data_IF_870804662095
#
_entry.id   IF_870804662095
#
_cell.length_a   1.000
_cell.length_b   1.000
_cell.length_c   1.000
_cell.angle_alpha   90.00
_cell.angle_beta   90.00
_cell.angle_gamma   90.00
#
_symmetry.space_group_name_H-M   'P 1'
#
loop_
_entity.id
_entity.type
_entity.pdbx_description
1 polymer ?
#
# COMPACT_ATOMS: atom_id res chain seq x y z
N UNK A 1 20.66 10.81 30.08
CA UNK A 1 20.18 10.30 28.60
C UNK A 1 19.19 10.79 28.66
N UNK A 2 18.95 11.73 27.96
CA UNK A 2 17.47 12.41 27.41
C UNK A 2 16.90 11.22 26.56
N UNK A 3 16.03 10.63 26.97
CA UNK A 3 15.12 9.68 26.14
C UNK A 3 15.28 10.62 24.53
N UNK A 4 15.20 9.69 23.98
CA UNK A 4 14.93 9.98 22.49
C UNK A 4 13.48 10.57 22.16
N UNK A 5 13.09 11.77 21.86
CA UNK A 5 12.26 12.19 21.59
C UNK A 5 11.27 11.40 20.82
N UNK A 6 10.18 11.31 22.06
CA UNK A 6 8.89 10.21 21.41
C UNK A 6 8.26 10.03 20.11
N UNK A 7 8.32 9.36 19.21
CA UNK A 7 7.70 9.39 18.25
C UNK A 7 6.37 9.53 17.53
N UNK A 8 5.42 10.87 17.53
CA UNK A 8 4.50 10.96 17.72
C UNK A 8 3.99 10.53 16.31
N UNK A 9 2.83 9.51 16.03
CA UNK A 9 2.00 8.94 14.88
C UNK A 9 0.73 9.52 15.07
N UNK A 10 0.64 10.10 13.92
CA UNK A 10 -1.28 10.71 14.02
C UNK A 10 -2.22 9.03 13.71
N UNK A 11 -2.97 9.57 14.87
CA UNK A 11 -4.02 8.99 15.06
C UNK A 11 -4.84 8.48 13.37
N UNK A 12 -4.91 9.46 12.57
CA UNK A 12 -5.73 9.68 11.41
C UNK A 12 -4.37 9.89 10.30
N UNK A 13 -4.01 8.56 9.49
CA UNK A 13 -2.38 9.03 8.94
C UNK A 13 -3.26 9.69 7.96
N UNK A 14 -2.59 10.01 7.28
CA UNK A 14 -2.58 11.23 5.87
C UNK A 14 -1.30 11.58 4.90
N UNK A 15 -1.32 11.45 3.94
CA UNK A 15 -0.32 11.47 2.85
C UNK A 15 0.83 10.44 3.14
N UNK A 16 2.29 10.55 3.21
CA UNK A 16 3.42 9.93 3.73
C UNK A 16 2.84 9.00 4.77
N UNK A 17 2.32 9.27 5.97
CA UNK A 17 1.97 8.51 6.86
C UNK A 17 1.00 7.07 6.44
N UNK A 18 0.55 7.72 5.42
CA UNK A 18 -0.72 6.83 5.29
C UNK A 18 -0.18 5.84 3.94
N UNK A 19 0.68 5.83 3.49
CA UNK A 19 1.49 4.54 2.81
C UNK A 19 1.87 3.50 4.25
N UNK A 20 2.68 4.37 5.09
CA UNK A 20 3.19 3.55 6.16
C UNK A 20 1.51 2.77 6.64
N UNK A 21 0.79 3.37 7.45
CA UNK A 21 -0.15 2.68 8.13
C UNK A 21 -0.40 1.63 7.41
N UNK A 22 -0.84 1.76 6.16
CA UNK A 22 -1.81 0.56 5.04
C UNK A 22 -0.36 -0.26 4.81
N UNK A 23 0.62 -0.32 4.78
CA UNK A 23 2.12 -1.36 4.93
C UNK A 23 1.79 -2.02 6.04
N UNK A 24 1.80 -1.53 6.89
CA UNK A 24 1.92 -1.97 8.38
C UNK A 24 0.95 -2.43 8.76
N UNK A 25 0.08 -2.14 8.01
CA UNK A 25 -1.59 -2.85 8.10
C UNK A 25 -1.72 -4.43 7.31
N UNK A 26 -0.59 -4.42 6.65
CA UNK A 26 -0.71 -5.56 5.23
C UNK A 26 -0.17 -6.64 6.22
N UNK A 27 1.09 -5.84 6.72
CA UNK A 27 2.55 -6.79 6.80
C UNK A 27 1.58 -7.61 8.78
N UNK A 28 1.11 -6.81 9.37
CA UNK A 28 0.16 -7.23 10.44
C UNK A 28 -0.89 -8.34 10.31
N UNK A 29 -1.24 -8.30 9.27
CA UNK A 29 -2.09 -9.11 8.83
C UNK A 29 -1.35 -10.50 7.82
N UNK A 30 -0.25 -10.51 8.04
CA UNK A 30 0.53 -11.94 7.65
C UNK A 30 0.68 -11.59 6.05
N UNK A 31 0.98 -10.25 5.48
CA UNK A 31 1.22 -10.53 3.82
C UNK A 31 2.56 -10.15 4.29
N UNK A 32 3.63 -10.85 3.41
CA UNK A 32 4.80 -10.33 3.08
C UNK A 32 4.92 -8.94 1.84
N UNK A 33 5.78 -7.90 2.58
CA UNK A 33 5.78 -6.92 1.58
C UNK A 33 7.03 -6.53 1.24
N UNK A 34 6.96 -6.04 0.68
CA UNK A 34 7.96 -5.02 -0.22
C UNK A 34 7.91 -3.52 -0.39
N UNK A 35 8.51 -2.42 0.06
CA UNK A 35 8.44 -1.29 -0.24
C UNK A 35 9.46 -0.38 -0.91
N UNK A 36 8.54 0.68 -1.37
CA UNK A 36 9.53 1.81 -2.32
C UNK A 36 10.57 1.52 -3.12
N UNK A 37 10.28 0.67 -4.28
CA UNK A 37 11.10 -0.75 -5.18
C UNK A 37 11.33 0.03 -5.88
N UNK A 38 12.63 0.58 -6.08
CA UNK A 38 13.50 1.09 -7.70
C UNK A 38 13.73 0.61 -8.91
N UNK A 39 13.01 -0.08 -9.58
CA UNK A 39 13.82 -0.80 -10.81
C UNK A 39 14.87 0.07 -11.76
N UNK A 40 16.00 -0.04 -11.35
CA UNK A 40 17.16 0.65 -12.28
C UNK A 40 18.37 -0.17 -12.46
N UNK A 41 18.48 -0.02 -14.15
CA UNK A 41 19.55 -0.91 -14.31
C UNK A 41 20.22 0.23 -15.15
N UNK A 42 19.89 0.98 -16.03
CA UNK A 42 20.82 2.07 -16.49
C UNK A 42 19.98 3.73 -16.36
N UNK A 43 18.86 3.32 -16.53
CA UNK A 43 18.43 4.87 -15.90
C UNK A 43 16.97 3.99 -14.98
N UNK A 44 16.92 4.92 -14.12
CA UNK A 44 15.35 4.75 -13.40
C UNK A 44 14.10 4.93 -13.94
N UNK A 45 13.60 2.96 -14.40
CA UNK A 45 12.47 3.09 -14.91
C UNK A 45 11.02 3.32 -14.40
N UNK A 46 10.89 2.88 -13.15
CA UNK A 46 9.74 2.97 -12.09
C UNK A 46 10.12 2.98 -10.55
N UNK A 47 9.28 3.84 -9.91
CA UNK A 47 9.64 3.30 -8.59
C UNK A 47 7.66 2.80 -8.11
N UNK A 48 7.96 2.07 -7.52
CA UNK A 48 6.96 0.98 -6.90
C UNK A 48 6.20 1.55 -5.39
N UNK A 49 5.27 1.16 -5.20
CA UNK A 49 4.59 1.86 -3.41
C UNK A 49 5.66 0.68 -3.11
N UNK A 50 4.60 -0.65 -3.16
CA UNK A 50 4.26 -2.21 -2.47
C UNK A 50 4.29 -2.89 -3.63
N UNK A 51 4.85 -4.17 -3.21
CA UNK A 51 4.89 -5.41 -3.71
C UNK A 51 4.42 -6.44 -2.19
N UNK A 52 3.47 -6.80 -2.78
CA UNK A 52 2.54 -8.00 -1.46
C UNK A 52 2.73 -8.86 -2.20
N UNK A 53 3.31 -9.97 -1.46
CA UNK A 53 3.37 -11.80 -1.48
C UNK A 53 2.07 -12.21 -0.30
N UNK A 54 1.46 -13.53 -0.61
CA UNK A 54 0.43 -13.83 0.07
C UNK A 54 0.88 -15.12 0.08
N UNK A 55 1.37 -15.30 0.68
CA UNK A 55 2.32 -16.64 1.63
C UNK A 55 1.08 -17.97 2.16
N UNK A 56 0.19 -17.62 2.51
CA UNK A 56 -0.18 -18.40 3.02
C UNK A 56 -1.50 -19.35 1.95
N UNK A 57 -1.20 -19.52 0.86
CA UNK A 57 -1.93 -20.60 0.06
C UNK A 57 -0.93 -21.85 -0.56
N UNK A 58 -1.23 -22.49 -0.72
CA UNK A 58 0.26 -23.39 -1.92
C UNK A 58 0.46 -22.65 -2.65
N UNK A 59 0.40 -21.31 -3.37
CA UNK A 59 1.32 -20.86 -4.39
C UNK A 59 1.10 -19.31 -3.92
N UNK A 60 2.00 -18.72 -4.11
CA UNK A 60 2.55 -17.76 -3.98
C UNK A 60 1.63 -16.76 -4.69
N UNK A 61 0.79 -15.89 -4.44
CA UNK A 61 -0.05 -14.80 -4.79
C UNK A 61 0.97 -13.30 -4.76
N UNK A 62 1.26 -12.97 -6.12
CA UNK A 62 1.93 -11.44 -5.59
C UNK A 62 0.84 -10.07 -6.15
N UNK A 63 0.90 -9.51 -5.74
CA UNK A 63 -0.17 -8.04 -5.81
C UNK A 63 1.18 -6.61 -5.56
N UNK A 64 0.93 -5.58 -7.00
CA UNK A 64 1.23 -4.66 -7.40
C UNK A 64 0.13 -3.90 -6.96
N UNK A 65 0.63 -3.06 -5.33
CA UNK A 65 0.03 -1.93 -4.88
C UNK A 65 0.13 -0.39 -5.19
N UNK A 66 -0.56 0.18 -5.48
CA UNK A 66 -0.33 1.79 -5.44
C UNK A 66 -1.10 2.16 -4.72
N UNK A 67 -0.68 2.84 -3.91
CA UNK A 67 -1.57 4.06 -2.72
C UNK A 67 -1.43 5.29 -3.15
N UNK A 68 -2.40 6.26 -3.33
CA UNK A 68 -3.21 7.24 -3.23
C UNK A 68 -3.66 8.27 -2.48
N UNK A 69 -2.54 9.21 -1.31
CA UNK A 69 -3.35 10.13 -0.42
C UNK A 69 -3.86 11.25 -0.93
N UNK A 70 -3.33 11.55 -1.79
CA UNK A 70 -3.77 12.67 -2.90
C UNK A 70 -4.84 12.78 -3.91
N UNK A 71 -4.24 13.54 -4.96
CA UNK A 71 -5.43 13.15 -6.54
C UNK A 71 -4.83 12.14 -7.26
N UNK A 72 -5.74 11.57 -7.67
CA UNK A 72 -5.06 10.71 -9.11
C UNK A 72 -5.96 10.94 -10.41
N UNK A 73 -5.67 10.34 -11.07
CA UNK A 73 -6.25 9.94 -12.29
C UNK A 73 -6.46 8.34 -12.97
N UNK A 74 -7.51 8.14 -14.22
CA UNK A 74 -6.73 7.15 -14.82
C UNK A 74 -5.89 6.63 -15.09
N UNK A 75 -4.73 7.56 -15.85
CA UNK A 75 -3.51 7.57 -15.73
C UNK A 75 -2.20 6.86 -14.99
N UNK A 76 -3.05 6.99 -13.72
CA UNK A 76 -2.50 6.08 -12.91
C UNK A 76 -2.59 4.54 -12.56
N UNK A 77 -3.92 4.56 -12.74
CA UNK A 77 -4.45 3.00 -13.36
C UNK A 77 -3.61 2.25 -14.54
N UNK A 78 -3.38 2.79 -15.52
CA UNK A 78 -2.85 2.38 -16.80
C UNK A 78 -1.22 2.47 -16.14
N UNK A 79 -0.66 3.37 -15.20
CA UNK A 79 0.83 3.30 -15.31
C UNK A 79 0.80 1.82 -14.43
N UNK A 80 -0.27 1.42 -13.31
CA UNK A 80 -0.59 0.34 -12.54
C UNK A 80 0.01 -0.68 -13.40
N UNK A 81 -1.26 -0.89 -14.47
CA UNK A 81 -0.98 -1.60 -15.53
C UNK A 81 0.48 -2.46 -15.94
N UNK A 82 0.69 -1.38 -17.07
CA UNK A 82 2.08 -0.97 -17.51
C UNK A 82 2.86 -1.78 -16.59
N UNK A 83 3.34 -1.83 -15.00
CA UNK A 83 4.03 -2.49 -14.31
C UNK A 83 4.04 -3.33 -14.59
N UNK A 84 2.99 -4.03 -13.65
CA UNK A 84 2.27 -5.38 -13.72
C UNK A 84 2.43 -6.20 -14.95
N UNK A 85 2.31 -5.80 -16.36
CA UNK A 85 3.06 -6.50 -17.40
C UNK A 85 4.43 -6.51 -17.45
N UNK A 86 4.82 -5.38 -17.10
CA UNK A 86 6.92 -5.64 -17.52
C UNK A 86 7.15 -6.76 -16.23
N UNK A 87 6.65 -6.50 -15.01
CA UNK A 87 7.02 -7.30 -13.67
C UNK A 87 6.58 -8.87 -13.86
N UNK A 88 5.32 -8.94 -14.63
CA UNK A 88 4.91 -10.08 -14.89
C UNK A 88 3.98 -10.73 -13.21
N UNK A 89 3.48 -9.70 -13.01
CA UNK A 89 2.43 -9.33 -11.69
C UNK A 89 0.96 -9.58 -12.51
N UNK A 90 0.17 -10.59 -12.35
CA UNK A 90 -0.84 -10.68 -12.44
C UNK A 90 -1.94 -9.96 -11.87
N UNK A 91 -1.77 -9.57 -10.50
CA UNK A 91 -2.56 -8.74 -9.81
C UNK A 91 -2.22 -7.81 -9.20
N UNK A 92 -3.16 -6.55 -9.14
CA UNK A 92 -2.86 -5.08 -8.87
C UNK A 92 -3.71 -4.46 -7.74
N UNK A 93 -3.26 -4.01 -7.03
CA UNK A 93 -4.59 -2.98 -6.74
C UNK A 93 -4.08 -1.71 -6.21
N UNK A 94 -5.50 -0.79 -6.50
CA UNK A 94 -4.97 0.44 -5.94
C UNK A 94 -5.77 0.92 -5.31
N UNK A 95 -5.30 1.90 -3.83
CA UNK A 95 -6.08 2.30 -2.82
C UNK A 95 -6.04 3.71 -2.79
N UNK A 96 -6.95 4.49 -2.53
CA UNK A 96 -7.21 5.60 -2.90
C UNK A 96 -7.81 6.05 -1.49
N UNK A 97 -7.43 7.03 -0.47
CA UNK A 97 -7.85 7.62 0.20
C UNK A 97 -8.99 8.78 -0.12
N UNK A 98 -8.90 9.39 -1.31
CA UNK A 98 -9.86 10.29 -1.83
C UNK A 98 -10.16 9.60 -3.09
N UNK A 99 -11.40 9.97 -3.81
CA UNK A 99 -12.13 9.39 -4.75
C UNK A 99 -13.06 10.72 -5.32
N UNK A 100 -12.75 12.03 -6.35
CA UNK A 100 -13.86 12.29 -6.28
C UNK A 100 -14.22 11.85 -7.88
N UNK A 101 -14.61 10.86 -8.14
CA UNK A 101 -14.80 9.97 -9.14
C UNK A 101 -16.09 9.11 -9.22
N UNK A 102 -16.55 8.93 -9.97
CA UNK A 102 -17.93 7.65 -9.87
C UNK A 102 -16.76 6.75 -9.60
N UNK A 103 -17.33 6.07 -8.15
CA UNK A 103 -16.79 4.78 -7.82
C UNK A 103 -17.20 3.37 -8.37
N UNK A 104 -18.06 3.48 -8.54
CA UNK A 104 -18.58 2.13 -9.61
C UNK A 104 -17.44 1.95 -11.39
N UNK A 105 -18.00 2.93 -11.59
CA UNK A 105 -16.87 3.02 -13.42
C UNK A 105 -15.40 2.78 -12.71
N UNK A 106 -15.43 3.63 -11.58
CA UNK A 106 -13.39 2.86 -11.16
C UNK A 106 -12.85 1.77 -10.87
N UNK A 107 -14.20 1.54 -10.39
CA UNK A 107 -14.11 -0.50 -9.87
C UNK A 107 -14.05 -0.82 -11.41
N UNK A 108 -14.97 -0.45 -12.31
CA UNK A 108 -14.88 -1.22 -13.28
C UNK A 108 -13.84 -1.75 -14.49
N UNK A 109 -13.74 0.10 -14.55
CA UNK A 109 -12.34 0.20 -15.30
C UNK A 109 -10.73 -0.42 -14.89
N UNK A 110 -10.73 -0.83 -13.41
CA UNK A 110 -9.61 -1.39 -12.46
C UNK A 110 -9.65 -2.78 -12.82
N UNK A 111 -11.13 -3.60 -12.51
CA UNK A 111 -11.49 -4.73 -13.22
C UNK A 111 -11.12 -5.38 -14.39
N UNK A 112 -11.32 -4.96 -15.25
CA UNK A 112 -10.44 -4.75 -16.66
C UNK A 112 -8.95 -5.34 -16.94
N UNK A 113 -8.52 -4.34 -16.06
CA UNK A 113 -7.17 -4.44 -16.02
C UNK A 113 -6.70 -5.24 -15.02
N UNK A 114 -7.19 -5.84 -14.38
CA UNK A 114 -6.82 -7.49 -12.79
C UNK A 114 -6.42 -6.48 -12.07
N UNK A 115 -6.93 -5.06 -11.13
CA UNK A 115 -6.68 -4.24 -10.63
C UNK A 115 -7.93 -4.16 -9.37
N UNK A 116 -7.87 -4.59 -8.12
CA UNK A 116 -8.70 -4.33 -7.22
C UNK A 116 -8.46 -2.80 -6.85
N UNK A 117 -9.74 -2.15 -7.37
CA UNK A 117 -10.02 -0.69 -6.58
C UNK A 117 -10.22 -0.26 -5.34
N UNK A 118 -9.58 0.02 -4.42
CA UNK A 118 -10.52 0.43 -2.88
C UNK A 118 -10.36 1.26 -3.08
N UNK A 119 -11.30 2.33 -2.37
CA UNK A 119 -11.73 3.35 -1.78
C UNK A 119 -11.70 3.45 -0.65
N UNK A 120 -10.49 4.19 0.41
CA UNK A 120 -10.17 3.89 1.95
C UNK A 120 -10.96 5.59 2.30
N UNK A 121 -11.61 6.03 2.05
CA UNK A 121 -11.94 7.37 2.24
C UNK A 121 -12.03 7.61 3.65
N UNK A 122 -12.67 6.25 4.13
CA UNK A 122 -12.94 6.45 5.90
C UNK A 122 -11.82 5.83 6.66
N UNK A 123 -11.29 6.66 6.98
CA UNK A 123 -9.85 6.56 7.61
C UNK A 123 -9.39 5.73 8.45
N UNK A 124 -10.56 4.79 9.07
CA UNK A 124 -10.51 3.75 9.59
C UNK A 124 -10.80 2.41 8.99
N UNK A 125 -9.19 2.16 8.55
CA UNK A 125 -9.18 1.09 7.95
C UNK A 125 -9.49 -0.19 8.45
N UNK A 126 -9.96 -1.28 8.03
CA UNK A 126 -10.66 -2.75 8.51
C UNK A 126 -10.16 -3.61 7.59
N UNK A 127 -10.20 -4.56 8.09
CA UNK A 127 -9.92 -6.04 7.01
C UNK A 127 -11.19 -5.97 6.04
N UNK A 128 -12.14 -5.75 6.18
CA UNK A 128 -13.40 -5.34 4.75
C UNK A 128 -12.63 -4.62 4.41
N UNK A 129 -12.19 -3.36 4.60
CA UNK A 129 -12.50 -2.17 3.78
C UNK A 129 -11.28 -2.41 2.36
N UNK A 130 -10.21 -3.59 3.14
CA UNK A 130 -8.57 -3.80 2.48
C UNK A 130 -9.13 -5.16 1.79
N UNK A 131 -10.56 -5.89 1.90
CA UNK A 131 -10.50 -7.29 1.18
C UNK A 131 -10.57 -6.74 -0.51
N UNK A 132 -10.06 -7.66 -1.27
CA UNK A 132 -9.29 -9.27 -1.27
C UNK A 132 -8.57 -9.52 -0.60
N UNK A 133 -7.60 -7.98 -0.10
CA UNK A 133 -6.09 -8.22 0.20
C UNK A 133 -5.61 -9.08 1.19
N UNK A 134 -6.82 -8.86 2.14
CA UNK A 134 -6.40 -9.59 3.94
C UNK A 134 -7.46 -10.25 4.13
N UNK A 135 -6.98 -11.43 4.69
CA UNK A 135 -7.98 -11.95 5.04
C UNK A 135 -8.76 -12.04 6.79
N UNK A 136 -7.90 -11.65 7.40
CA UNK A 136 -7.45 -11.67 9.13
C UNK A 136 -7.45 -10.24 9.53
N UNK A 137 -8.45 -9.64 10.74
CA UNK A 137 -8.33 -8.26 11.07
C UNK A 137 -6.65 -8.72 12.30
N UNK A 138 -6.08 -7.41 11.58
CA UNK A 138 -4.66 -7.51 12.52
C UNK A 138 -4.79 -6.75 13.81
N UNK A 139 -4.24 -7.36 14.53
CA UNK A 139 -3.86 -6.56 15.80
C UNK A 139 -3.45 -5.09 16.41
N UNK A 140 -4.02 -4.31 16.28
CA UNK A 140 -3.84 -3.12 16.47
C UNK A 140 -2.79 -2.32 17.44
N UNK A 141 -2.17 -3.08 17.89
CA UNK A 141 -1.18 -2.78 18.67
C UNK A 141 0.37 -3.88 17.88
N UNK A 142 0.29 -4.91 17.06
CA UNK A 142 1.24 -5.19 16.00
C UNK A 142 1.14 -4.08 14.81
N UNK A 143 -0.01 -3.52 14.30
CA UNK A 143 0.09 -2.47 13.25
C UNK A 143 0.60 -1.45 13.85
N UNK A 144 0.57 -0.69 14.93
CA UNK A 144 1.23 0.46 15.45
C UNK A 144 2.55 0.11 15.70
N UNK A 145 3.67 -0.49 16.62
CA UNK A 145 4.49 -1.25 16.59
C UNK A 145 5.28 -1.26 14.87
N UNK A 146 5.01 -1.53 13.74
CA UNK A 146 5.27 -1.90 13.08
C UNK A 146 5.83 0.22 11.97
N UNK A 147 4.59 0.63 12.38
CA UNK A 147 4.23 2.36 11.99
C UNK A 147 5.63 2.55 13.03
N UNK A 148 6.35 2.11 13.73
CA UNK A 148 7.06 2.64 14.84
C UNK A 148 8.18 2.64 13.96
N UNK A 149 8.73 1.51 13.61
CA UNK A 149 9.55 1.28 13.07
C UNK A 149 9.83 1.35 11.86
N UNK A 150 8.99 1.84 10.83
CA UNK A 150 8.68 2.72 9.77
C UNK A 150 9.48 4.31 10.03
N UNK A 151 8.77 4.41 10.95
CA UNK A 151 9.40 5.99 11.28
C UNK A 151 10.80 6.12 12.30
N UNK A 152 11.77 5.11 12.74
CA UNK A 152 12.68 5.14 13.28
C UNK A 152 13.44 4.78 12.06
N UNK A 153 13.18 3.86 11.07
CA UNK A 153 14.01 3.78 10.46
C UNK A 153 14.21 5.23 9.33
N UNK A 154 13.03 5.91 9.14
CA UNK A 154 12.94 7.28 8.15
C UNK A 154 13.63 8.33 8.85
N UNK A 155 13.78 8.30 10.35
CA UNK A 155 14.65 9.02 10.95
C UNK A 155 16.28 8.55 10.86
N UNK A 156 16.47 7.71 10.93
CA UNK A 156 18.14 6.88 10.64
C UNK A 156 18.50 7.48 9.44
N UNK A 157 17.95 7.67 8.38
CA UNK A 157 17.67 7.03 7.00
C UNK A 157 18.34 9.03 6.54
N UNK A 158 17.58 9.86 7.60
CA UNK A 158 17.99 11.37 7.51
C UNK A 158 18.93 11.98 8.07
N UNK A 159 19.26 11.10 8.65
CA UNK A 159 20.84 11.77 9.48
C UNK A 159 21.88 11.21 8.70
#
# INVERSE_FOLDING_TARGET
RNMPDIIQLPDIPKEYFYEDYLAAYLQASGIYIERSLVHKEVDEIMELDIVASDIHSNNIEKYLIEIKSGKWGYPDLFKVKGWMSFLHIEHGAFIAQRTDRNMEYCAQIAKEMNITFIDNSNLKTTATDLSPLIHKEPDNNAVKWIRYAYALRGQCLSE
#
